data_IF_168418296934
#
_entry.id   IF_168418296934
#
_cell.length_a   1.000
_cell.length_b   1.000
_cell.length_c   1.000
_cell.angle_alpha   90.00
_cell.angle_beta   90.00
_cell.angle_gamma   90.00
#
_symmetry.space_group_name_H-M   'P 1'
#
loop_
_entity.id
_entity.type
_entity.pdbx_description
1 polymer ?
#
# COMPACT_ATOMS: atom_id res chain seq x y z
N UNK A 1 3.71 18.55 0.15
CA UNK A 1 2.76 17.84 -0.86
C UNK A 1 2.76 16.51 -0.95
N UNK A 2 4.31 16.00 -0.55
CA UNK A 2 4.28 14.27 -1.03
C UNK A 2 3.31 13.44 -0.41
N UNK A 3 2.80 13.40 0.05
CA UNK A 3 1.64 12.24 0.82
C UNK A 3 0.48 12.86 -0.30
N UNK A 4 0.15 13.72 -0.70
CA UNK A 4 -1.09 14.64 -1.73
C UNK A 4 -0.48 13.67 -3.39
N UNK A 5 0.73 14.00 -3.79
CA UNK A 5 0.95 13.12 -4.61
C UNK A 5 0.71 11.33 -4.54
N UNK A 6 1.20 10.82 -3.55
CA UNK A 6 1.18 9.29 -3.44
C UNK A 6 -0.40 8.81 -2.87
N UNK A 7 -1.39 10.09 -2.52
CA UNK A 7 -2.63 9.58 -2.32
C UNK A 7 -2.93 9.57 -3.92
N UNK A 8 -3.22 10.45 -4.85
CA UNK A 8 -3.57 10.39 -5.78
C UNK A 8 -3.16 9.46 -6.91
N UNK A 9 -1.58 8.69 -6.96
CA UNK A 9 -1.03 7.28 -7.24
C UNK A 9 -1.67 6.68 -7.05
N UNK A 10 -1.83 6.41 -5.84
CA UNK A 10 -2.36 5.08 -4.99
C UNK A 10 -4.35 5.28 -5.79
N UNK A 11 -4.72 6.39 -5.46
CA UNK A 11 -6.01 6.26 -6.35
C UNK A 11 -6.48 5.96 -7.77
N UNK A 12 -5.37 6.04 -8.28
CA UNK A 12 -5.19 5.85 -9.71
C UNK A 12 -5.18 4.39 -10.48
N UNK A 13 -4.29 4.01 -9.37
CA UNK A 13 -3.78 2.27 -9.50
C UNK A 13 -4.55 1.15 -8.66
N UNK A 14 -5.02 1.54 -7.09
CA UNK A 14 -5.58 1.01 -6.71
C UNK A 14 -7.32 1.18 -6.52
N UNK A 15 -7.79 1.81 -6.88
CA UNK A 15 -9.17 2.18 -6.41
C UNK A 15 -9.56 2.00 -8.57
N UNK A 16 -10.70 1.60 -8.81
CA UNK A 16 -11.16 0.28 -7.59
C UNK A 16 -10.73 -0.75 -7.74
N UNK A 17 -10.29 -1.20 -6.54
CA UNK A 17 -9.82 -2.05 -6.05
C UNK A 17 -10.37 -3.35 -4.89
N UNK A 18 -9.97 -4.62 -4.49
CA UNK A 18 -10.00 -5.25 -3.87
C UNK A 18 -8.90 -5.30 -3.19
N UNK A 19 -9.18 -5.54 -1.41
CA UNK A 19 -8.43 -6.30 -0.86
C UNK A 19 -8.24 -7.70 -0.52
N UNK A 20 -7.03 -8.72 -1.03
CA UNK A 20 -7.27 -9.86 -1.42
C UNK A 20 -6.61 -10.83 0.34
N UNK A 21 -5.57 -9.82 0.53
CA UNK A 21 -4.87 -10.58 1.66
C UNK A 21 -4.92 -9.51 2.38
N UNK A 22 -4.44 -9.30 3.74
CA UNK A 22 -3.79 -8.72 4.92
C UNK A 22 -3.30 -9.33 5.98
N UNK A 23 -1.75 -9.00 5.77
CA UNK A 23 -1.09 -10.34 6.58
C UNK A 23 -0.03 -8.98 7.59
N UNK A 24 0.48 -9.24 8.54
CA UNK A 24 1.33 -8.12 9.54
C UNK A 24 2.65 -8.73 9.23
N UNK A 25 3.76 -7.86 9.13
CA UNK A 25 4.97 -7.39 8.25
C UNK A 25 5.98 -7.03 9.49
N UNK A 26 5.67 -6.63 10.57
CA UNK A 26 6.19 -6.79 11.63
C UNK A 26 5.28 -5.96 12.54
N UNK A 27 6.04 -5.79 13.94
CA UNK A 27 5.41 -5.03 14.84
C UNK A 27 4.90 -3.36 14.51
N UNK A 28 5.18 -2.95 13.65
CA UNK A 28 5.26 -1.73 12.68
C UNK A 28 4.48 -1.45 11.58
N UNK A 29 4.10 -2.77 10.94
CA UNK A 29 4.20 -2.86 9.59
C UNK A 29 2.83 -3.69 8.98
N UNK A 30 2.20 -2.96 8.44
CA UNK A 30 0.86 -3.70 7.26
C UNK A 30 1.36 -4.37 6.11
N UNK A 31 1.19 -5.08 5.55
CA UNK A 31 1.35 -6.11 4.07
C UNK A 31 -0.05 -6.03 3.47
N UNK A 32 -0.59 -5.68 2.75
CA UNK A 32 -2.08 -5.88 1.76
C UNK A 32 -1.49 -6.17 0.41
N UNK A 33 -2.22 -7.16 -0.05
CA UNK A 33 -2.21 -7.73 -1.72
C UNK A 33 -3.79 -6.68 -2.30
N UNK A 34 -3.80 -6.10 -3.16
CA UNK A 34 -4.77 -5.31 -3.86
C UNK A 34 -4.98 -5.40 -4.89
N UNK A 35 -5.60 -6.05 -5.56
CA UNK A 35 -6.05 -6.65 -7.13
C UNK A 35 -6.68 -5.19 -7.61
N UNK A 36 -6.13 -4.80 -8.28
CA UNK A 36 -6.91 -3.81 -9.30
C UNK A 36 -6.27 -4.04 -10.87
N UNK A 37 -7.39 -3.47 -11.57
CA UNK A 37 -6.73 -3.37 -13.07
C UNK A 37 -6.01 -4.74 -13.61
N UNK A 38 -6.81 -6.09 -13.02
CA UNK A 38 -6.69 -7.24 -13.62
C UNK A 38 -5.11 -7.66 -12.86
N UNK A 39 -4.04 -7.15 -11.78
CA UNK A 39 -3.03 -7.38 -11.41
C UNK A 39 -2.82 -7.26 -9.55
N UNK A 40 -2.00 -7.98 -9.08
CA UNK A 40 -1.90 -7.80 -7.70
C UNK A 40 -0.82 -6.80 -7.24
N UNK A 41 -1.32 -5.73 -6.65
CA UNK A 41 -0.46 -5.16 -5.72
C UNK A 41 0.08 -5.03 -4.53
N UNK A 42 1.37 -5.37 -4.34
CA UNK A 42 1.87 -5.37 -2.79
C UNK A 42 1.39 -3.90 -2.73
N UNK A 43 0.99 -4.15 -1.03
CA UNK A 43 0.77 -1.84 -0.48
C UNK A 43 1.73 -2.21 0.80
N UNK A 44 2.49 -1.66 1.18
CA UNK A 44 3.20 -1.57 2.72
C UNK A 44 2.58 -0.32 3.30
N UNK A 45 2.30 -0.30 4.34
CA UNK A 45 1.96 0.76 5.68
C UNK A 45 2.80 0.46 6.41
N UNK A 46 3.89 1.01 6.64
CA UNK A 46 4.81 0.94 7.96
C UNK A 46 4.01 2.40 8.89
N UNK A 47 3.79 1.94 10.03
CA UNK A 47 3.79 2.86 11.24
C UNK A 47 4.71 3.02 12.15
N UNK A 48 6.06 2.78 12.05
CA UNK A 48 6.86 3.03 12.92
C UNK A 48 7.56 4.89 13.06
N UNK A 49 7.48 5.18 14.70
CA UNK A 49 7.52 6.79 14.71
C UNK A 49 8.40 7.78 13.84
N UNK A 50 9.59 6.79 13.40
CA UNK A 50 10.23 7.86 12.59
C UNK A 50 10.29 7.87 11.20
N UNK A 51 9.68 6.64 10.72
CA UNK A 51 9.72 6.03 9.73
C UNK A 51 8.13 5.94 8.94
N UNK A 52 7.29 6.21 9.12
CA UNK A 52 5.75 6.24 8.79
C UNK A 52 6.05 6.57 7.26
N UNK A 53 5.55 5.40 7.17
CA UNK A 53 5.08 5.80 4.87
C UNK A 53 4.06 4.44 4.47
N UNK A 54 3.83 4.75 3.13
CA UNK A 54 3.11 3.99 2.67
C UNK A 54 3.59 3.59 1.26
N UNK A 55 3.40 3.11 0.92
CA UNK A 55 4.37 2.45 -0.84
C UNK A 55 3.53 1.38 -1.96
N UNK A 56 3.55 1.08 -2.47
CA UNK A 56 3.55 -0.35 -3.45
C UNK A 56 5.12 -0.92 -3.28
N UNK A 57 4.79 -2.13 -3.09
CA UNK A 57 6.26 -3.20 -3.17
C UNK A 57 6.56 -3.62 -4.34
N UNK A 58 7.44 -3.81 -5.15
CA UNK A 58 7.71 -4.61 -6.28
C UNK A 58 8.79 -5.67 -5.58
N UNK A 59 8.53 -7.16 -6.53
CA UNK A 59 9.34 -8.19 -6.56
C UNK A 59 10.63 -8.21 -7.22
#
# INVERSE_FOLDING_TARGET
MTLACITAELKQTLCPGRIQQVTPVDEHALGFEVYAGGARHPLLVALHPNSARVHTVSY
#
